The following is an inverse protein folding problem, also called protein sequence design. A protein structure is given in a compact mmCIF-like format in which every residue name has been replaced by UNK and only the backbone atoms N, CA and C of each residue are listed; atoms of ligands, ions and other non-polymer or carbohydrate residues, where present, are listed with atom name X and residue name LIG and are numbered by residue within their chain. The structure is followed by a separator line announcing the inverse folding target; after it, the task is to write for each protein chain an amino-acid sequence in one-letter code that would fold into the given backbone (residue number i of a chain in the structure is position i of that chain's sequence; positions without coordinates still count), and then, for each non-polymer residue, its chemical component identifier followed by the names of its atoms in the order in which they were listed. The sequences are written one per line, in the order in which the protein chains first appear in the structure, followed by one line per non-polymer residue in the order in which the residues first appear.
data_IF_550282982336
#
_entry.id   IF_550282982336
#
_cell.length_a   1.000
_cell.length_b   1.000
_cell.length_c   1.000
_cell.angle_alpha   90.00
_cell.angle_beta   90.00
_cell.angle_gamma   90.00
#
_symmetry.space_group_name_H-M   'P 1'
#
loop_
_entity.id
_entity.type
_entity.pdbx_description
1 polymer ?
2 non-polymer ?
3 non-polymer ?
4 water ?
#
# COMPACT_ATOMS: atom_id res chain seq x y z
N UNK A 1 -27.22 3.67 -11.46
CA UNK A 1 -26.09 3.45 -12.38
C UNK A 1 -25.37 2.14 -12.01
N UNK A 2 -25.77 1.55 -10.87
CA UNK A 2 -25.00 0.43 -10.28
C UNK A 2 -25.18 -0.99 -10.80
N UNK A 3 -24.08 -1.73 -10.75
CA UNK A 3 -23.99 -3.16 -11.05
C UNK A 3 -24.04 -3.88 -9.69
N UNK A 4 -24.62 -5.07 -9.65
CA UNK A 4 -24.85 -5.77 -8.39
C UNK A 4 -23.73 -6.72 -7.95
N UNK A 5 -22.89 -7.16 -8.89
CA UNK A 5 -21.85 -8.18 -8.61
C UNK A 5 -20.60 -7.59 -7.94
N UNK A 6 -19.89 -8.41 -7.18
CA UNK A 6 -18.61 -7.98 -6.64
C UNK A 6 -17.53 -8.10 -7.72
N UNK A 7 -16.84 -7.00 -7.97
CA UNK A 7 -15.76 -6.93 -8.93
C UNK A 7 -14.44 -7.18 -8.20
N UNK A 8 -13.86 -8.35 -8.40
CA UNK A 8 -12.59 -8.70 -7.72
C UNK A 8 -11.47 -8.76 -8.73
N UNK A 9 -10.30 -8.24 -8.37
CA UNK A 9 -9.10 -8.40 -9.21
C UNK A 9 -8.34 -9.61 -8.76
N UNK A 10 -7.84 -10.38 -9.72
CA UNK A 10 -6.95 -11.50 -9.44
C UNK A 10 -5.65 -11.29 -10.20
N UNK A 11 -4.57 -11.08 -9.44
CA UNK A 11 -3.28 -10.75 -10.05
C UNK A 11 -2.06 -11.18 -9.22
N UNK A 12 -0.96 -11.44 -9.92
CA UNK A 12 0.33 -11.75 -9.30
C UNK A 12 1.37 -10.79 -9.91
N UNK A 13 2.06 -10.05 -9.07
CA UNK A 13 3.04 -9.10 -9.55
C UNK A 13 4.34 -9.18 -8.77
N UNK A 14 5.37 -8.57 -9.34
CA UNK A 14 6.66 -8.57 -8.68
C UNK A 14 6.89 -7.26 -7.86
N UNK A 15 8.07 -7.13 -7.25
CA UNK A 15 8.38 -5.99 -6.40
C UNK A 15 8.24 -4.63 -7.09
N UNK A 16 8.27 -4.63 -8.43
CA UNK A 16 8.11 -3.39 -9.22
C UNK A 16 6.83 -3.41 -10.06
N UNK A 17 5.86 -4.25 -9.66
CA UNK A 17 4.53 -4.32 -10.31
C UNK A 17 4.51 -4.99 -11.69
N UNK A 18 5.61 -5.64 -12.06
CA UNK A 18 5.69 -6.41 -13.33
C UNK A 18 4.76 -7.62 -13.28
N UNK A 19 3.94 -7.78 -14.31
CA UNK A 19 3.05 -8.92 -14.42
C UNK A 19 3.29 -9.72 -15.72
N UNK A 20 4.06 -9.15 -16.63
CA UNK A 20 4.31 -9.83 -17.90
C UNK A 20 5.59 -9.44 -18.63
N UNK A 21 5.98 -10.32 -19.56
CA UNK A 21 7.17 -10.12 -20.37
C UNK A 21 6.98 -10.90 -21.67
N UNK A 22 7.16 -10.20 -22.78
CA UNK A 22 7.00 -10.79 -24.14
C UNK A 22 5.68 -11.51 -24.27
N UNK A 23 4.62 -10.84 -23.80
CA UNK A 23 3.27 -11.41 -23.92
C UNK A 23 3.12 -12.78 -23.20
N UNK A 24 3.84 -12.95 -22.09
CA UNK A 24 3.76 -14.16 -21.27
C UNK A 24 4.08 -13.81 -19.81
N UNK A 25 4.07 -14.82 -18.96
CA UNK A 25 4.42 -14.69 -17.53
C UNK A 25 5.96 -14.74 -17.34
N UNK A 26 6.51 -13.87 -16.48
CA UNK A 26 7.97 -13.90 -16.28
C UNK A 26 8.46 -15.03 -15.34
N UNK A 27 7.52 -15.71 -14.68
CA UNK A 27 7.88 -16.72 -13.68
C UNK A 27 6.99 -17.93 -13.81
N UNK A 28 7.38 -19.05 -13.21
CA UNK A 28 6.55 -20.26 -13.24
C UNK A 28 6.35 -20.80 -11.81
N UNK A 29 5.16 -20.57 -11.27
CA UNK A 29 4.83 -20.94 -9.90
C UNK A 29 3.58 -21.81 -9.87
N UNK A 30 3.76 -23.14 -10.03
CA UNK A 30 2.60 -24.07 -10.04
C UNK A 30 1.69 -23.93 -8.82
N UNK A 31 2.29 -23.75 -7.65
CA UNK A 31 1.58 -23.63 -6.38
C UNK A 31 0.65 -22.41 -6.32
N UNK A 32 1.13 -21.31 -6.88
CA UNK A 32 0.40 -20.06 -6.95
C UNK A 32 -0.78 -20.16 -7.91
N UNK A 33 -0.57 -20.92 -9.00
CA UNK A 33 -1.64 -21.20 -9.98
C UNK A 33 -2.75 -22.05 -9.36
N UNK A 34 -2.38 -22.92 -8.41
CA UNK A 34 -3.37 -23.74 -7.70
C UNK A 34 -4.23 -22.85 -6.81
N UNK A 35 -3.61 -21.86 -6.19
CA UNK A 35 -4.35 -20.93 -5.34
C UNK A 35 -5.32 -20.13 -6.18
N UNK A 36 -4.89 -19.76 -7.39
CA UNK A 36 -5.73 -19.05 -8.33
C UNK A 36 -6.94 -19.89 -8.74
N UNK A 37 -6.70 -21.16 -9.06
CA UNK A 37 -7.79 -22.07 -9.48
C UNK A 37 -8.77 -22.27 -8.33
N UNK A 38 -8.24 -22.48 -7.14
CA UNK A 38 -9.05 -22.70 -5.96
C UNK A 38 -9.97 -21.50 -5.66
N UNK A 39 -9.42 -20.31 -5.77
CA UNK A 39 -10.11 -19.09 -5.44
C UNK A 39 -11.15 -18.68 -6.49
N UNK A 40 -10.86 -18.95 -7.75
CA UNK A 40 -11.70 -18.49 -8.86
C UNK A 40 -12.71 -19.52 -9.35
N UNK A 41 -12.60 -20.76 -8.88
CA UNK A 41 -13.47 -21.81 -9.39
C UNK A 41 -14.96 -21.52 -9.22
N UNK A 42 -15.70 -21.66 -10.32
CA UNK A 42 -17.13 -21.44 -10.33
C UNK A 42 -17.54 -20.00 -10.47
N UNK A 43 -16.61 -19.16 -10.93
CA UNK A 43 -16.88 -17.71 -11.06
C UNK A 43 -16.41 -17.23 -12.42
N UNK A 44 -17.07 -16.20 -12.97
CA UNK A 44 -16.61 -15.70 -14.26
C UNK A 44 -15.18 -15.13 -14.21
N UNK A 45 -14.38 -15.47 -15.22
CA UNK A 45 -13.02 -14.92 -15.45
C UNK A 45 -13.12 -13.91 -16.60
N UNK A 46 -12.76 -12.66 -16.32
CA UNK A 46 -12.77 -11.61 -17.34
C UNK A 46 -11.32 -11.39 -17.80
N UNK A 47 -11.07 -11.51 -19.08
CA UNK A 47 -9.70 -11.35 -19.52
C UNK A 47 -9.51 -10.58 -20.82
N UNK A 48 -8.41 -9.85 -20.90
CA UNK A 48 -8.12 -9.08 -22.11
C UNK A 48 -7.88 -10.08 -23.21
N UNK A 49 -8.07 -9.67 -24.47
CA UNK A 49 -7.87 -10.56 -25.61
C UNK A 49 -6.45 -11.16 -25.66
N UNK A 50 -5.45 -10.34 -25.36
CA UNK A 50 -4.05 -10.81 -25.33
C UNK A 50 -3.83 -11.82 -24.22
N UNK A 51 -4.27 -11.49 -23.00
CA UNK A 51 -4.18 -12.48 -21.93
C UNK A 51 -4.82 -13.80 -22.38
N UNK A 52 -6.05 -13.74 -22.89
CA UNK A 52 -6.72 -14.96 -23.28
C UNK A 52 -5.94 -15.81 -24.29
N UNK A 53 -5.34 -15.17 -25.28
CA UNK A 53 -4.64 -15.93 -26.30
C UNK A 53 -3.33 -16.55 -25.79
N UNK A 54 -2.70 -15.90 -24.82
CA UNK A 54 -1.51 -16.45 -24.20
C UNK A 54 -1.87 -17.74 -23.41
N UNK A 55 -3.01 -17.73 -22.71
CA UNK A 55 -3.53 -18.90 -22.03
C UNK A 55 -3.85 -19.99 -23.08
N UNK A 56 -4.59 -19.59 -24.13
CA UNK A 56 -4.76 -20.42 -25.31
C UNK A 56 -5.98 -21.31 -25.34
N UNK A 57 -6.64 -21.47 -24.20
CA UNK A 57 -7.83 -22.31 -24.13
C UNK A 57 -8.69 -21.90 -22.96
N UNK A 58 -10.00 -22.22 -23.03
CA UNK A 58 -10.94 -21.89 -21.96
C UNK A 58 -10.54 -22.60 -20.67
N UNK A 59 -10.68 -21.91 -19.54
CA UNK A 59 -10.35 -22.49 -18.24
C UNK A 59 -11.62 -23.16 -17.68
N UNK A 60 -11.53 -24.46 -17.36
CA UNK A 60 -12.74 -25.25 -17.05
C UNK A 60 -13.45 -24.82 -15.74
N UNK A 61 -14.76 -25.00 -15.69
CA UNK A 61 -15.54 -24.71 -14.48
C UNK A 61 -15.72 -23.24 -14.18
N UNK A 62 -15.55 -22.40 -15.20
CA UNK A 62 -15.70 -20.93 -15.06
C UNK A 62 -16.22 -20.37 -16.38
N UNK A 63 -17.03 -19.32 -16.33
CA UNK A 63 -17.43 -18.59 -17.55
C UNK A 63 -16.21 -17.82 -18.02
N UNK A 64 -15.71 -18.12 -19.20
CA UNK A 64 -14.59 -17.35 -19.77
C UNK A 64 -15.13 -16.20 -20.57
N UNK A 65 -14.82 -14.99 -20.13
CA UNK A 65 -15.28 -13.80 -20.83
C UNK A 65 -14.10 -13.02 -21.36
N UNK A 66 -14.03 -12.85 -22.68
CA UNK A 66 -12.92 -12.19 -23.28
C UNK A 66 -13.32 -10.80 -23.72
N UNK A 67 -12.45 -9.84 -23.41
CA UNK A 67 -12.67 -8.43 -23.78
C UNK A 67 -11.84 -8.04 -25.00
N UNK A 68 -12.53 -7.55 -26.03
CA UNK A 68 -11.92 -7.17 -27.28
C UNK A 68 -12.72 -6.02 -27.95
N UNK A 69 -12.05 -5.18 -28.73
CA UNK A 69 -12.75 -4.17 -29.53
C UNK A 69 -13.16 -4.74 -30.89
N UNK A 70 -12.74 -5.97 -31.17
CA UNK A 70 -13.05 -6.68 -32.43
C UNK A 70 -14.47 -7.26 -32.39
N UNK A 71 -15.36 -6.70 -33.21
CA UNK A 71 -16.77 -7.13 -33.22
C UNK A 71 -17.05 -8.49 -33.93
N UNK A 72 -16.05 -9.02 -34.62
CA UNK A 72 -16.17 -10.31 -35.25
C UNK A 72 -15.35 -11.40 -34.57
N UNK A 73 -14.83 -11.10 -33.37
CA UNK A 73 -14.02 -12.05 -32.63
C UNK A 73 -14.90 -13.08 -31.89
N UNK A 74 -14.64 -14.38 -32.13
CA UNK A 74 -15.38 -15.48 -31.50
C UNK A 74 -14.45 -16.63 -31.11
N UNK A 75 -14.75 -17.29 -30.01
CA UNK A 75 -14.01 -18.50 -29.61
C UNK A 75 -14.95 -19.47 -28.89
N UNK A 76 -14.95 -20.74 -29.33
CA UNK A 76 -15.85 -21.71 -28.73
C UNK A 76 -15.52 -21.99 -27.25
N UNK A 77 -16.57 -22.10 -26.45
CA UNK A 77 -16.43 -22.33 -25.03
C UNK A 77 -16.19 -21.05 -24.25
N UNK A 78 -16.25 -19.91 -24.97
CA UNK A 78 -15.98 -18.60 -24.38
C UNK A 78 -17.03 -17.56 -24.76
N UNK A 79 -17.21 -16.57 -23.89
CA UNK A 79 -18.09 -15.42 -24.17
C UNK A 79 -17.24 -14.21 -24.57
N UNK A 80 -17.77 -13.35 -25.43
CA UNK A 80 -17.04 -12.16 -25.86
C UNK A 80 -17.79 -10.86 -25.52
N UNK A 81 -17.07 -9.89 -24.98
CA UNK A 81 -17.63 -8.59 -24.63
C UNK A 81 -16.71 -7.52 -25.22
N UNK A 82 -17.26 -6.34 -25.44
CA UNK A 82 -16.51 -5.29 -26.09
C UNK A 82 -16.44 -4.03 -25.26
N UNK A 83 -16.82 -4.12 -23.99
CA UNK A 83 -16.87 -2.96 -23.09
C UNK A 83 -17.14 -3.39 -21.66
N UNK A 84 -16.81 -2.50 -20.72
CA UNK A 84 -17.13 -2.70 -19.31
C UNK A 84 -18.64 -2.97 -19.14
N UNK A 85 -19.48 -2.16 -19.80
CA UNK A 85 -20.93 -2.27 -19.67
C UNK A 85 -21.46 -3.60 -20.22
N UNK A 86 -20.88 -4.08 -21.32
CA UNK A 86 -21.33 -5.36 -21.85
C UNK A 86 -20.97 -6.53 -20.89
N UNK A 87 -19.85 -6.39 -20.17
CA UNK A 87 -19.50 -7.38 -19.16
C UNK A 87 -20.51 -7.34 -18.05
N UNK A 88 -20.86 -6.14 -17.59
CA UNK A 88 -21.83 -6.00 -16.51
C UNK A 88 -23.18 -6.57 -16.91
N UNK A 89 -23.60 -6.37 -18.16
CA UNK A 89 -24.80 -7.01 -18.66
C UNK A 89 -24.70 -8.56 -18.59
N UNK A 90 -23.63 -9.11 -19.16
CA UNK A 90 -23.44 -10.57 -19.13
C UNK A 90 -23.35 -11.16 -17.74
N UNK A 91 -22.87 -10.37 -16.78
CA UNK A 91 -22.64 -10.87 -15.43
C UNK A 91 -23.61 -10.25 -14.43
N UNK A 92 -24.72 -9.74 -14.93
CA UNK A 92 -25.65 -8.98 -14.10
C UNK A 92 -26.18 -9.75 -12.87
N UNK A 93 -26.32 -11.07 -13.01
CA UNK A 93 -26.78 -11.95 -11.94
C UNK A 93 -25.68 -12.72 -11.16
N UNK A 94 -24.41 -12.43 -11.46
CA UNK A 94 -23.31 -13.10 -10.79
C UNK A 94 -23.07 -12.52 -9.38
N UNK A 95 -22.58 -13.36 -8.48
CA UNK A 95 -22.25 -12.91 -7.14
C UNK A 95 -20.91 -12.15 -7.17
N UNK A 96 -19.95 -12.72 -7.88
CA UNK A 96 -18.59 -12.21 -7.90
C UNK A 96 -17.93 -12.56 -9.23
N UNK A 97 -17.33 -11.57 -9.87
CA UNK A 97 -16.55 -11.81 -11.08
C UNK A 97 -15.07 -11.51 -10.78
N UNK A 98 -14.17 -12.17 -11.51
CA UNK A 98 -12.73 -11.96 -11.35
C UNK A 98 -12.10 -11.36 -12.59
N UNK A 99 -11.56 -10.17 -12.43
CA UNK A 99 -10.81 -9.51 -13.47
C UNK A 99 -9.42 -10.15 -13.41
N UNK A 100 -9.09 -10.82 -14.51
CA UNK A 100 -7.97 -11.72 -14.55
C UNK A 100 -6.81 -11.20 -15.40
N UNK A 101 -6.87 -9.93 -15.80
CA UNK A 101 -5.80 -9.30 -16.61
C UNK A 101 -5.94 -9.41 -18.12
N UNK A 102 -4.94 -8.90 -18.87
CA UNK A 102 -3.76 -8.28 -18.29
C UNK A 102 -3.91 -6.81 -17.99
N UNK A 103 -2.85 -6.05 -18.23
CA UNK A 103 -2.78 -4.66 -17.81
C UNK A 103 -3.85 -3.72 -18.37
N UNK A 104 -4.12 -3.81 -19.68
CA UNK A 104 -5.15 -2.96 -20.28
C UNK A 104 -6.50 -3.24 -19.65
N UNK A 105 -6.78 -4.52 -19.43
CA UNK A 105 -8.04 -4.94 -18.78
C UNK A 105 -8.11 -4.54 -17.31
N UNK A 106 -6.97 -4.60 -16.60
CA UNK A 106 -6.94 -4.11 -15.22
C UNK A 106 -7.23 -2.62 -15.17
N UNK A 107 -6.64 -1.86 -16.10
CA UNK A 107 -6.87 -0.43 -16.20
C UNK A 107 -8.34 -0.12 -16.49
N UNK A 108 -8.95 -0.90 -17.38
CA UNK A 108 -10.37 -0.73 -17.72
C UNK A 108 -11.27 -0.81 -16.50
N UNK A 109 -11.07 -1.84 -15.69
CA UNK A 109 -11.97 -2.10 -14.58
C UNK A 109 -11.58 -1.50 -13.23
N UNK A 110 -10.48 -0.75 -13.19
CA UNK A 110 -9.97 -0.20 -11.93
C UNK A 110 -10.95 0.73 -11.20
N UNK A 111 -11.75 1.55 -11.94
CA UNK A 111 -12.71 2.36 -11.17
C UNK A 111 -13.79 1.54 -10.46
N UNK A 112 -13.87 0.23 -10.74
CA UNK A 112 -14.97 -0.57 -10.21
C UNK A 112 -14.54 -1.64 -9.20
N UNK A 113 -13.23 -1.87 -9.06
CA UNK A 113 -12.74 -2.92 -8.18
C UNK A 113 -13.19 -2.76 -6.70
N UNK A 114 -13.72 -3.84 -6.14
CA UNK A 114 -14.22 -3.87 -4.75
C UNK A 114 -13.28 -4.70 -3.87
N UNK A 115 -12.61 -5.68 -4.49
CA UNK A 115 -11.79 -6.61 -3.73
C UNK A 115 -10.56 -6.99 -4.51
N UNK A 116 -9.43 -7.09 -3.84
CA UNK A 116 -8.20 -7.33 -4.53
C UNK A 116 -7.46 -8.57 -4.02
N UNK A 117 -7.30 -9.57 -4.90
CA UNK A 117 -6.50 -10.76 -4.56
C UNK A 117 -5.20 -10.61 -5.31
N UNK A 118 -4.17 -10.23 -4.58
CA UNK A 118 -2.89 -9.94 -5.17
C UNK A 118 -1.76 -10.75 -4.53
N UNK A 119 -1.06 -11.49 -5.39
CA UNK A 119 0.12 -12.20 -4.98
C UNK A 119 1.32 -11.30 -5.23
N UNK A 120 2.14 -11.12 -4.20
CA UNK A 120 3.35 -10.32 -4.33
C UNK A 120 4.56 -11.22 -4.30
N UNK A 121 5.35 -11.14 -5.36
CA UNK A 121 6.53 -11.96 -5.52
C UNK A 121 7.74 -11.11 -5.23
N UNK A 122 8.56 -11.60 -4.29
CA UNK A 122 9.69 -10.87 -3.78
C UNK A 122 10.93 -11.07 -4.65
N UNK A 123 10.87 -10.52 -5.85
CA UNK A 123 11.93 -10.67 -6.84
C UNK A 123 11.64 -9.61 -7.84
N UNK A 124 12.70 -9.08 -8.47
CA UNK A 124 12.58 -8.07 -9.50
C UNK A 124 12.89 -8.69 -10.88
N UNK A 125 11.82 -9.06 -11.59
CA UNK A 125 11.91 -9.61 -12.92
C UNK A 125 12.04 -8.51 -14.00
N UNK A 126 12.63 -8.91 -15.12
CA UNK A 126 12.61 -8.08 -16.29
C UNK A 126 11.21 -8.23 -16.84
N UNK A 127 10.59 -7.12 -17.18
CA UNK A 127 9.23 -7.18 -17.72
C UNK A 127 8.85 -5.95 -18.53
N UNK A 128 7.72 -6.06 -19.23
CA UNK A 128 7.22 -4.97 -20.03
C UNK A 128 5.77 -4.60 -19.76
N UNK A 129 5.08 -5.43 -18.98
CA UNK A 129 3.68 -5.17 -18.59
C UNK A 129 3.56 -5.04 -17.06
N UNK A 130 2.83 -4.03 -16.62
CA UNK A 130 2.79 -3.66 -15.21
C UNK A 130 1.37 -3.58 -14.69
N UNK A 131 1.20 -3.94 -13.41
CA UNK A 131 -0.09 -3.79 -12.76
C UNK A 131 -0.28 -2.31 -12.43
N UNK A 132 -1.46 -1.73 -12.73
CA UNK A 132 -1.65 -0.29 -12.43
C UNK A 132 -1.45 0.09 -10.94
N UNK A 133 -1.00 1.31 -10.70
CA UNK A 133 -0.88 1.86 -9.36
C UNK A 133 -2.28 2.00 -8.75
N UNK A 134 -2.39 1.80 -7.45
CA UNK A 134 -3.66 1.88 -6.74
C UNK A 134 -3.53 2.67 -5.46
N UNK A 135 -4.55 3.47 -5.15
CA UNK A 135 -4.63 4.16 -3.88
C UNK A 135 -5.36 3.23 -2.95
N UNK A 136 -4.68 2.78 -1.89
CA UNK A 136 -5.25 1.82 -0.95
C UNK A 136 -5.94 2.47 0.22
N UNK A 137 -5.92 3.81 0.25
CA UNK A 137 -6.71 4.55 1.21
C UNK A 137 -8.10 3.96 1.14
N UNK A 138 -8.67 3.70 2.32
CA UNK A 138 -9.99 3.12 2.42
C UNK A 138 -10.08 1.66 1.99
N UNK A 139 -8.95 0.95 1.97
CA UNK A 139 -8.92 -0.49 1.78
C UNK A 139 -8.31 -1.11 3.01
N UNK A 140 -8.62 -2.38 3.25
CA UNK A 140 -8.02 -3.11 4.38
C UNK A 140 -7.62 -4.50 3.96
N UNK A 141 -6.41 -4.88 4.40
CA UNK A 141 -5.95 -6.24 4.20
C UNK A 141 -6.77 -7.17 5.07
N UNK A 142 -7.33 -8.20 4.47
CA UNK A 142 -8.21 -9.14 5.21
C UNK A 142 -7.68 -10.57 5.25
N UNK A 143 -6.63 -10.82 4.48
CA UNK A 143 -5.96 -12.11 4.45
C UNK A 143 -4.53 -11.88 3.95
N UNK A 144 -3.59 -12.61 4.53
CA UNK A 144 -2.21 -12.61 4.07
C UNK A 144 -1.58 -13.95 4.48
N UNK A 145 -0.83 -14.55 3.58
CA UNK A 145 -0.22 -15.84 3.88
C UNK A 145 0.96 -16.03 2.95
N UNK A 146 2.07 -16.53 3.50
CA UNK A 146 3.25 -16.80 2.71
C UNK A 146 2.97 -17.95 1.76
N UNK A 147 3.44 -17.83 0.51
CA UNK A 147 3.33 -18.91 -0.45
C UNK A 147 4.34 -20.01 -0.18
N UNK A 148 4.09 -21.20 -0.75
CA UNK A 148 5.01 -22.32 -0.65
C UNK A 148 6.22 -22.10 -1.57
N UNK A 149 7.42 -22.11 -0.97
CA UNK A 149 8.66 -22.00 -1.70
C UNK A 149 9.41 -23.32 -1.60
N UNK A 150 9.52 -24.01 -2.73
CA UNK A 150 10.21 -25.27 -2.81
C UNK A 150 10.82 -25.39 -4.19
N UNK A 151 11.30 -26.58 -4.55
CA UNK A 151 11.98 -26.78 -5.84
C UNK A 151 11.15 -26.38 -7.05
N UNK A 152 9.85 -26.70 -7.00
CA UNK A 152 8.96 -26.37 -8.10
C UNK A 152 8.55 -24.89 -8.08
N UNK A 153 8.74 -24.21 -6.95
CA UNK A 153 8.30 -22.82 -6.78
C UNK A 153 9.42 -22.00 -6.12
N UNK A 154 10.40 -21.58 -6.93
CA UNK A 154 11.70 -21.09 -6.46
C UNK A 154 11.79 -19.62 -6.02
N UNK A 155 10.67 -18.99 -5.68
CA UNK A 155 10.70 -17.61 -5.22
C UNK A 155 9.91 -17.48 -3.95
N UNK A 156 10.17 -16.38 -3.24
CA UNK A 156 9.42 -16.00 -2.05
C UNK A 156 8.25 -15.10 -2.49
N UNK A 157 7.05 -15.47 -2.07
CA UNK A 157 5.86 -14.72 -2.44
C UNK A 157 4.76 -14.87 -1.40
N UNK A 158 3.88 -13.88 -1.34
CA UNK A 158 2.78 -13.83 -0.39
C UNK A 158 1.46 -13.58 -1.08
N UNK A 159 0.41 -14.19 -0.56
CA UNK A 159 -0.93 -13.91 -1.00
C UNK A 159 -1.51 -12.84 -0.11
N UNK A 160 -2.11 -11.85 -0.73
CA UNK A 160 -2.79 -10.79 0.01
C UNK A 160 -4.18 -10.68 -0.55
N UNK A 161 -5.12 -10.31 0.31
CA UNK A 161 -6.44 -9.95 -0.15
C UNK A 161 -6.79 -8.63 0.55
N UNK A 162 -7.24 -7.65 -0.22
CA UNK A 162 -7.67 -6.39 0.32
C UNK A 162 -9.12 -6.16 -0.07
N UNK A 163 -9.92 -5.65 0.88
CA UNK A 163 -11.32 -5.28 0.66
C UNK A 163 -11.53 -3.78 0.78
N UNK A 164 -12.21 -3.19 -0.20
CA UNK A 164 -12.53 -1.76 -0.17
C UNK A 164 -13.54 -1.51 0.96
N UNK A 165 -13.38 -0.41 1.68
CA UNK A 165 -14.31 -0.12 2.75
C UNK A 165 -15.60 0.58 2.29
N UNK A 166 -15.69 0.82 0.98
CA UNK A 166 -16.91 1.35 0.33
C UNK A 166 -17.84 0.21 -0.09
N UNK B 1 -7.92 31.45 11.33
CA UNK B 1 -6.61 31.17 11.91
C UNK B 1 -5.97 29.97 11.22
N UNK B 2 -6.54 29.57 10.08
CA UNK B 2 -6.25 28.29 9.40
C UNK B 2 -4.96 28.16 8.57
N UNK B 3 -4.40 26.95 8.59
CA UNK B 3 -3.30 26.54 7.75
C UNK B 3 -3.91 25.62 6.69
N UNK B 4 -3.33 25.60 5.49
CA UNK B 4 -3.96 24.87 4.39
C UNK B 4 -3.42 23.46 4.12
N UNK B 5 -2.28 23.12 4.71
CA UNK B 5 -1.69 21.80 4.44
C UNK B 5 -2.23 20.70 5.36
N UNK B 6 -2.14 19.47 4.87
CA UNK B 6 -2.54 18.31 5.64
C UNK B 6 -1.38 17.96 6.56
N UNK B 7 -1.66 17.91 7.86
CA UNK B 7 -0.66 17.63 8.90
C UNK B 7 -0.74 16.16 9.28
N UNK B 8 0.25 15.40 8.84
CA UNK B 8 0.24 13.96 9.07
C UNK B 8 1.34 13.53 10.04
N UNK B 9 1.01 12.63 10.96
CA UNK B 9 2.01 12.06 11.86
C UNK B 9 2.52 10.76 11.24
N UNK B 10 3.84 10.64 11.18
CA UNK B 10 4.51 9.43 10.71
C UNK B 10 5.32 8.87 11.90
N UNK B 11 4.93 7.70 12.40
CA UNK B 11 5.58 7.13 13.57
C UNK B 11 5.45 5.59 13.64
N UNK B 12 6.37 4.98 14.39
CA UNK B 12 6.39 3.54 14.65
C UNK B 12 6.54 3.39 16.15
N UNK B 13 5.66 2.65 16.78
CA UNK B 13 5.73 2.46 18.22
C UNK B 13 5.45 1.04 18.62
N UNK B 14 5.74 0.71 19.87
CA UNK B 14 5.52 -0.63 20.35
C UNK B 14 4.25 -0.76 21.20
N UNK B 15 4.02 -1.96 21.73
CA UNK B 15 2.82 -2.27 22.51
C UNK B 15 2.51 -1.23 23.60
N UNK B 16 3.57 -0.62 24.14
CA UNK B 16 3.45 0.38 25.21
C UNK B 16 3.72 1.82 24.74
N UNK B 17 3.58 2.08 23.44
CA UNK B 17 3.84 3.44 22.87
C UNK B 17 5.33 3.88 22.85
N UNK B 18 6.25 2.97 23.11
CA UNK B 18 7.68 3.29 23.10
C UNK B 18 8.15 3.61 21.68
N UNK B 19 8.89 4.72 21.51
CA UNK B 19 9.43 5.09 20.18
C UNK B 19 10.96 5.22 20.17
N UNK B 20 11.57 5.29 21.36
CA UNK B 20 13.02 5.44 21.43
C UNK B 20 13.65 5.00 22.72
N UNK B 21 14.93 4.68 22.64
CA UNK B 21 15.74 4.33 23.76
C UNK B 21 17.12 4.91 23.57
N UNK B 22 17.63 5.59 24.61
CA UNK B 22 18.97 6.20 24.60
C UNK B 22 19.21 7.05 23.37
N UNK B 23 18.22 7.88 23.03
CA UNK B 23 18.29 8.79 21.88
C UNK B 23 18.47 8.07 20.50
N UNK B 24 17.91 6.89 20.40
CA UNK B 24 17.98 6.11 19.17
C UNK B 24 16.74 5.24 19.08
N UNK B 25 16.66 4.46 18.00
CA UNK B 25 15.56 3.52 17.77
C UNK B 25 15.82 2.20 18.52
N UNK B 26 14.80 1.63 19.15
CA UNK B 26 15.03 0.38 19.89
C UNK B 26 15.05 -0.90 19.03
N UNK B 27 14.69 -0.77 17.75
CA UNK B 27 14.60 -1.92 16.84
C UNK B 27 15.17 -1.59 15.48
N UNK B 28 15.41 -2.61 14.66
CA UNK B 28 15.87 -2.40 13.28
C UNK B 28 14.96 -3.13 12.29
N UNK B 29 14.18 -2.35 11.55
CA UNK B 29 13.23 -2.85 10.59
C UNK B 29 13.44 -2.14 9.23
N UNK B 30 14.35 -2.67 8.38
CA UNK B 30 14.64 -2.04 7.08
C UNK B 30 13.40 -1.93 6.17
N UNK B 31 12.56 -2.95 6.20
CA UNK B 31 11.34 -3.00 5.40
C UNK B 31 10.35 -1.88 5.84
N UNK B 32 10.33 -1.59 7.13
CA UNK B 32 9.47 -0.55 7.67
C UNK B 32 10.02 0.84 7.26
N UNK B 33 11.34 0.95 7.21
CA UNK B 33 11.99 2.20 6.75
C UNK B 33 11.69 2.44 5.26
N UNK B 34 11.60 1.36 4.50
CA UNK B 34 11.29 1.42 3.08
C UNK B 34 9.86 1.92 2.86
N UNK B 35 8.95 1.53 3.74
CA UNK B 35 7.56 2.00 3.70
C UNK B 35 7.49 3.51 4.00
N UNK B 36 8.27 3.93 4.98
CA UNK B 36 8.38 5.32 5.38
C UNK B 36 8.93 6.19 4.23
N UNK B 37 9.97 5.68 3.54
CA UNK B 37 10.59 6.43 2.45
C UNK B 37 9.61 6.59 1.29
N UNK B 38 8.86 5.55 0.98
CA UNK B 38 7.94 5.62 -0.14
C UNK B 38 6.69 6.46 0.14
N UNK B 39 6.22 6.45 1.38
CA UNK B 39 5.05 7.22 1.78
C UNK B 39 5.37 8.73 1.86
N UNK B 40 6.55 9.06 2.37
CA UNK B 40 6.92 10.46 2.62
C UNK B 40 7.69 11.16 1.47
N UNK B 41 8.10 10.38 0.47
CA UNK B 41 8.87 10.92 -0.65
C UNK B 41 8.21 12.13 -1.30
N UNK B 42 8.99 13.20 -1.45
CA UNK B 42 8.50 14.43 -2.06
C UNK B 42 7.61 15.30 -1.18
N UNK B 43 7.68 15.11 0.14
CA UNK B 43 6.90 15.94 1.09
C UNK B 43 7.80 16.39 2.21
N UNK B 44 7.48 17.54 2.83
CA UNK B 44 8.35 18.00 3.93
C UNK B 44 8.32 17.04 5.12
N UNK B 45 9.48 16.82 5.73
CA UNK B 45 9.62 16.10 7.00
C UNK B 45 9.92 17.11 8.08
N UNK B 46 9.09 17.12 9.11
CA UNK B 46 9.25 18.00 10.22
C UNK B 46 9.86 17.18 11.36
N UNK B 47 11.03 17.54 11.83
CA UNK B 47 11.63 16.74 12.91
C UNK B 47 12.26 17.56 14.03
N UNK B 48 12.10 17.09 15.25
CA UNK B 48 12.72 17.67 16.42
C UNK B 48 14.22 17.67 16.24
N UNK B 49 14.89 18.62 16.87
CA UNK B 49 16.35 18.74 16.77
C UNK B 49 17.07 17.43 17.16
N UNK B 50 16.62 16.79 18.23
CA UNK B 50 17.23 15.54 18.68
C UNK B 50 17.01 14.43 17.68
N UNK B 51 15.77 14.27 17.23
CA UNK B 51 15.51 13.32 16.17
C UNK B 51 16.45 13.56 14.95
N UNK B 52 16.51 14.80 14.47
CA UNK B 52 17.37 15.08 13.34
C UNK B 52 18.81 14.64 13.58
N UNK B 53 19.39 15.03 14.72
CA UNK B 53 20.78 14.75 14.96
C UNK B 53 21.07 13.25 15.04
N UNK B 54 20.09 12.47 15.52
CA UNK B 54 20.24 11.02 15.57
C UNK B 54 20.31 10.44 14.15
N UNK B 55 19.53 11.03 13.23
CA UNK B 55 19.56 10.62 11.82
C UNK B 55 20.89 11.07 11.19
N UNK B 56 21.28 12.30 11.49
CA UNK B 56 22.61 12.80 11.19
C UNK B 56 22.82 13.36 9.81
N UNK B 57 21.83 13.21 8.96
CA UNK B 57 21.98 13.60 7.56
C UNK B 57 20.62 13.95 7.00
N UNK B 58 20.57 14.92 6.08
CA UNK B 58 19.34 15.24 5.36
C UNK B 58 18.78 14.01 4.59
N UNK B 59 17.47 13.81 4.66
CA UNK B 59 16.82 12.76 3.94
C UNK B 59 16.53 13.28 2.54
N UNK B 60 17.09 12.60 1.52
CA UNK B 60 16.98 12.97 0.10
C UNK B 60 15.56 13.02 -0.42
N UNK B 61 15.28 13.96 -1.32
CA UNK B 61 13.96 14.05 -2.00
C UNK B 61 12.80 14.53 -1.14
N UNK B 62 13.11 15.21 -0.06
CA UNK B 62 12.12 15.72 0.90
C UNK B 62 12.68 17.00 1.51
N UNK B 63 11.82 18.00 1.75
CA UNK B 63 12.22 19.21 2.48
C UNK B 63 12.45 18.78 3.93
N UNK B 64 13.68 18.95 4.41
CA UNK B 64 14.04 18.60 5.76
C UNK B 64 13.90 19.83 6.63
N UNK B 65 12.94 19.80 7.55
CA UNK B 65 12.70 20.94 8.44
C UNK B 65 12.93 20.58 9.91
N UNK B 66 13.84 21.32 10.54
CA UNK B 66 14.27 21.01 11.88
C UNK B 66 13.72 22.03 12.88
N UNK B 67 13.02 21.54 13.91
CA UNK B 67 12.45 22.38 14.95
C UNK B 67 13.36 22.45 16.19
N UNK B 68 13.76 23.67 16.53
CA UNK B 68 14.69 23.95 17.62
C UNK B 68 14.39 25.36 18.18
N UNK B 69 14.63 25.55 19.48
CA UNK B 69 14.48 26.88 20.08
C UNK B 69 15.74 27.72 19.92
N UNK B 70 16.77 27.11 19.35
CA UNK B 70 18.07 27.72 19.18
C UNK B 70 18.04 28.58 17.93
N UNK B 71 18.12 29.91 18.09
CA UNK B 71 18.00 30.81 16.93
C UNK B 71 19.28 30.93 16.08
N UNK B 72 20.39 30.36 16.58
CA UNK B 72 21.60 30.33 15.80
C UNK B 72 21.89 28.95 15.19
N UNK B 73 20.89 28.05 15.22
CA UNK B 73 21.07 26.71 14.69
C UNK B 73 20.93 26.66 13.15
N UNK B 74 21.95 26.12 12.47
CA UNK B 74 21.94 25.96 11.01
C UNK B 74 22.48 24.61 10.59
N UNK B 75 21.95 24.08 9.49
CA UNK B 75 22.52 22.90 8.87
C UNK B 75 22.24 22.84 7.38
N UNK B 76 23.32 22.72 6.62
CA UNK B 76 23.30 22.65 5.17
C UNK B 76 22.35 21.57 4.63
N UNK B 77 21.49 21.97 3.69
CA UNK B 77 20.52 21.06 3.07
C UNK B 77 19.24 20.91 3.87
N UNK B 78 19.09 21.72 4.93
CA UNK B 78 17.91 21.65 5.81
C UNK B 78 17.41 23.04 6.14
N UNK B 79 16.12 23.16 6.37
CA UNK B 79 15.54 24.42 6.86
C UNK B 79 15.28 24.32 8.36
N UNK B 80 15.39 25.45 9.06
CA UNK B 80 15.17 25.49 10.50
C UNK B 80 13.97 26.37 10.91
N UNK B 81 13.06 25.82 11.71
CA UNK B 81 11.95 26.59 12.27
C UNK B 81 12.08 26.56 13.78
N UNK B 82 11.37 27.45 14.47
CA UNK B 82 11.49 27.59 15.90
C UNK B 82 10.14 27.53 16.58
N UNK B 83 9.12 27.21 15.81
CA UNK B 83 7.79 27.11 16.36
C UNK B 83 6.85 26.53 15.34
N UNK B 84 5.66 26.14 15.80
CA UNK B 84 4.65 25.60 14.94
C UNK B 84 4.26 26.59 13.83
N UNK B 85 4.11 27.86 14.20
CA UNK B 85 3.66 28.87 13.23
C UNK B 85 4.72 29.10 12.19
N UNK B 86 5.99 29.04 12.58
CA UNK B 86 7.04 29.18 11.60
C UNK B 86 7.04 27.96 10.64
N UNK B 87 6.70 26.78 11.15
CA UNK B 87 6.57 25.59 10.30
C UNK B 87 5.40 25.76 9.33
N UNK B 88 4.26 26.27 9.80
CA UNK B 88 3.13 26.55 8.92
C UNK B 88 3.41 27.66 7.88
N UNK B 89 4.25 28.62 8.21
CA UNK B 89 4.65 29.63 7.19
C UNK B 89 5.52 29.00 6.10
N UNK B 90 6.58 28.30 6.49
CA UNK B 90 7.42 27.57 5.53
C UNK B 90 6.65 26.59 4.61
N UNK B 91 5.61 25.95 5.14
CA UNK B 91 4.89 24.90 4.43
C UNK B 91 3.50 25.36 4.02
N UNK B 92 3.33 26.67 3.95
CA UNK B 92 2.11 27.37 3.61
C UNK B 92 1.37 26.75 2.40
N UNK B 93 2.14 26.46 1.34
CA UNK B 93 1.58 25.98 0.11
C UNK B 93 1.72 24.47 -0.12
N UNK B 94 2.23 23.76 0.88
CA UNK B 94 2.39 22.30 0.79
C UNK B 94 1.05 21.59 0.82
N UNK B 95 1.02 20.43 0.17
CA UNK B 95 -0.17 19.61 0.14
C UNK B 95 -0.30 18.85 1.47
N UNK B 96 0.82 18.27 1.90
CA UNK B 96 0.86 17.45 3.10
C UNK B 96 2.27 17.48 3.66
N UNK B 97 2.34 17.64 4.98
CA UNK B 97 3.62 17.59 5.67
C UNK B 97 3.60 16.43 6.66
N UNK B 98 4.78 15.88 6.93
CA UNK B 98 4.89 14.75 7.85
C UNK B 98 5.64 15.11 9.12
N UNK B 99 4.93 15.03 10.24
CA UNK B 99 5.56 15.19 11.54
C UNK B 99 6.23 13.87 11.82
N UNK B 100 7.55 13.92 11.91
CA UNK B 100 8.39 12.76 11.85
C UNK B 100 9.03 12.46 13.22
N UNK B 101 8.61 13.17 14.26
CA UNK B 101 9.12 12.95 15.61
C UNK B 101 10.31 13.82 16.00
N UNK B 102 10.83 13.63 17.22
CA UNK B 102 10.35 12.61 18.18
C UNK B 102 9.23 13.10 19.07
N UNK B 103 9.28 12.70 20.34
CA UNK B 103 8.15 12.91 21.24
C UNK B 103 7.77 14.35 21.48
N UNK B 104 8.77 15.19 21.76
CA UNK B 104 8.49 16.60 21.99
C UNK B 104 7.83 17.25 20.79
N UNK B 105 8.29 16.90 19.58
CA UNK B 105 7.70 17.39 18.32
C UNK B 105 6.30 16.79 18.03
N UNK B 106 6.09 15.53 18.37
CA UNK B 106 4.76 14.93 18.32
C UNK B 106 3.82 15.69 19.26
N UNK B 107 4.25 15.94 20.51
CA UNK B 107 3.45 16.74 21.47
C UNK B 107 3.11 18.12 20.89
N UNK B 108 4.14 18.83 20.38
CA UNK B 108 3.98 20.17 19.76
C UNK B 108 2.88 20.27 18.73
N UNK B 109 2.81 19.28 17.83
CA UNK B 109 1.88 19.33 16.71
C UNK B 109 0.58 18.59 16.96
N UNK B 110 0.47 17.94 18.10
CA UNK B 110 -0.73 17.15 18.46
C UNK B 110 -2.08 17.87 18.20
N UNK B 111 -2.20 19.16 18.63
CA UNK B 111 -3.48 19.82 18.37
C UNK B 111 -3.81 20.03 16.89
N UNK B 112 -2.87 19.75 15.99
CA UNK B 112 -3.12 20.02 14.58
C UNK B 112 -3.18 18.80 13.66
N UNK B 113 -2.84 17.61 14.16
CA UNK B 113 -2.81 16.42 13.32
C UNK B 113 -4.16 16.18 12.64
N UNK B 114 -4.12 15.83 11.36
CA UNK B 114 -5.33 15.50 10.58
C UNK B 114 -5.30 13.99 10.21
N UNK B 115 -4.11 13.41 10.16
CA UNK B 115 -3.92 12.06 9.63
C UNK B 115 -2.78 11.35 10.36
N UNK B 116 -2.98 10.08 10.69
CA UNK B 116 -2.00 9.32 11.48
C UNK B 116 -1.49 8.06 10.79
N UNK B 117 -0.19 8.06 10.46
CA UNK B 117 0.47 6.88 9.85
C UNK B 117 1.27 6.27 10.98
N UNK B 118 0.73 5.21 11.56
CA UNK B 118 1.34 4.51 12.69
C UNK B 118 1.69 3.08 12.36
N UNK B 119 2.92 2.71 12.65
CA UNK B 119 3.30 1.35 12.59
C UNK B 119 3.27 0.85 14.02
N UNK B 120 2.56 -0.24 14.23
CA UNK B 120 2.43 -0.81 15.54
C UNK B 120 3.24 -2.07 15.59
N UNK B 121 4.19 -2.11 16.52
CA UNK B 121 5.08 -3.27 16.69
C UNK B 121 4.67 -4.12 17.88
N UNK B 122 4.46 -5.41 17.61
CA UNK B 122 3.91 -6.34 18.59
C UNK B 122 5.02 -6.91 19.43
N UNK B 123 5.63 -6.05 20.25
CA UNK B 123 6.72 -6.46 21.14
C UNK B 123 6.77 -5.34 22.19
N UNK B 124 7.23 -5.66 23.40
CA UNK B 124 7.42 -4.65 24.44
C UNK B 124 8.91 -4.40 24.64
N UNK B 125 9.39 -3.32 24.03
CA UNK B 125 10.80 -2.91 24.11
C UNK B 125 11.08 -2.09 25.37
N UNK B 126 12.32 -2.19 25.82
CA UNK B 126 12.86 -1.35 26.88
C UNK B 126 13.04 0.04 26.21
N UNK B 127 12.54 1.10 26.85
CA UNK B 127 12.57 2.42 26.22
C UNK B 127 12.40 3.60 27.16
N UNK B 128 12.74 4.79 26.68
CA UNK B 128 12.63 6.00 27.51
C UNK B 128 11.78 7.10 26.87
N UNK B 129 11.40 6.91 25.62
CA UNK B 129 10.64 7.92 24.87
C UNK B 129 9.37 7.29 24.32
N UNK B 130 8.25 8.02 24.46
CA UNK B 130 6.92 7.50 24.14
C UNK B 130 6.15 8.39 23.17
N UNK B 131 5.32 7.77 22.35
CA UNK B 131 4.43 8.51 21.50
C UNK B 131 3.27 8.99 22.40
N UNK B 132 2.82 10.26 22.26
CA UNK B 132 1.74 10.79 23.13
C UNK B 132 0.42 10.03 23.02
N UNK B 133 -0.29 9.91 24.15
CA UNK B 133 -1.64 9.33 24.13
C UNK B 133 -2.54 10.15 23.23
N UNK B 134 -3.48 9.48 22.59
CA UNK B 134 -4.45 10.16 21.76
C UNK B 134 -5.80 9.53 21.95
N UNK B 135 -6.85 10.34 22.02
CA UNK B 135 -8.17 9.74 22.08
C UNK B 135 -8.68 9.74 20.65
N UNK B 136 -8.68 8.55 20.04
CA UNK B 136 -8.98 8.41 18.61
C UNK B 136 -10.44 8.46 18.20
N UNK B 137 -11.31 8.63 19.24
CA UNK B 137 -12.72 8.75 18.91
C UNK B 137 -12.79 9.93 17.97
N UNK B 138 -13.55 9.80 16.90
CA UNK B 138 -13.49 10.74 15.80
C UNK B 138 -12.40 10.50 14.76
N UNK B 139 -11.74 9.37 14.89
CA UNK B 139 -10.72 8.92 13.98
C UNK B 139 -11.20 7.63 13.34
N UNK B 140 -10.96 7.45 12.06
CA UNK B 140 -11.35 6.24 11.39
C UNK B 140 -10.11 5.61 10.79
N UNK B 141 -9.98 4.29 10.95
CA UNK B 141 -8.90 3.57 10.33
C UNK B 141 -9.22 3.45 8.83
N UNK B 142 -8.35 3.99 7.98
CA UNK B 142 -8.60 3.97 6.52
C UNK B 142 -7.68 2.98 5.75
N UNK B 143 -6.72 2.39 6.46
CA UNK B 143 -5.86 1.37 5.90
C UNK B 143 -5.22 0.57 7.04
N UNK B 144 -5.10 -0.75 6.85
CA UNK B 144 -4.27 -1.60 7.72
C UNK B 144 -3.66 -2.72 6.88
N UNK B 145 -2.37 -3.01 7.08
CA UNK B 145 -1.78 -4.19 6.49
C UNK B 145 -0.61 -4.67 7.36
N UNK B 146 -0.35 -5.96 7.28
CA UNK B 146 0.69 -6.59 8.06
C UNK B 146 2.02 -6.26 7.41
N UNK B 147 3.04 -6.06 8.23
CA UNK B 147 4.36 -5.80 7.71
C UNK B 147 5.09 -7.12 7.46
N UNK B 148 6.20 -7.01 6.75
CA UNK B 148 7.03 -8.15 6.41
C UNK B 148 7.86 -8.57 7.63
N UNK B 149 7.66 -9.82 8.06
CA UNK B 149 8.47 -10.42 9.10
C UNK B 149 9.33 -11.54 8.48
N UNK B 150 10.65 -11.33 8.47
CA UNK B 150 11.61 -12.30 7.92
C UNK B 150 12.92 -12.14 8.69
N UNK B 151 13.99 -12.77 8.22
CA UNK B 151 15.28 -12.70 8.92
C UNK B 151 15.81 -11.26 9.15
N UNK B 152 15.59 -10.37 8.19
CA UNK B 152 16.00 -8.96 8.31
C UNK B 152 15.03 -8.11 9.13
N UNK B 153 13.84 -8.65 9.39
CA UNK B 153 12.77 -7.92 10.06
C UNK B 153 12.11 -8.80 11.10
N UNK B 154 12.77 -8.94 12.26
CA UNK B 154 12.47 -9.98 13.22
C UNK B 154 11.31 -9.74 14.21
N UNK B 155 10.38 -8.85 13.88
CA UNK B 155 9.26 -8.59 14.76
C UNK B 155 7.99 -8.61 13.93
N UNK B 156 6.84 -8.90 14.57
CA UNK B 156 5.53 -8.75 13.97
C UNK B 156 5.10 -7.30 14.17
N UNK B 157 4.55 -6.71 13.12
CA UNK B 157 4.10 -5.30 13.12
C UNK B 157 3.13 -5.04 12.01
N UNK B 158 2.28 -4.05 12.21
CA UNK B 158 1.26 -3.70 11.23
C UNK B 158 1.28 -2.21 10.91
N UNK B 159 1.02 -1.88 9.65
CA UNK B 159 0.87 -0.47 9.22
C UNK B 159 -0.61 -0.08 9.36
N UNK B 160 -0.85 1.04 10.04
CA UNK B 160 -2.19 1.58 10.19
C UNK B 160 -2.21 3.03 9.73
N UNK B 161 -3.32 3.46 9.13
CA UNK B 161 -3.50 4.87 8.79
C UNK B 161 -4.88 5.24 9.32
N UNK B 162 -4.95 6.34 10.08
CA UNK B 162 -6.22 6.83 10.59
C UNK B 162 -6.41 8.22 10.06
N UNK B 163 -7.66 8.58 9.79
CA UNK B 163 -7.98 9.94 9.38
C UNK B 163 -8.98 10.52 10.34
N UNK B 164 -8.78 11.79 10.70
CA UNK B 164 -9.69 12.46 11.60
C UNK B 164 -10.93 12.86 10.82
N UNK B 165 -12.07 12.66 11.44
CA UNK B 165 -13.36 12.94 10.81
C UNK B 165 -13.76 14.44 10.77
N UNK B 166 -12.81 15.31 11.13
CA UNK B 166 -13.00 16.76 11.09
C UNK B 166 -12.28 17.37 9.89
#
# INVERSE_FOLDING_TARGET
HHHHMRVSFMVAMDENRVIGKDNNLPWRLPSELQYVKKTTMGHPLIMGRKNYEAIGRPLPGRRNIIVTRNEGYHVEGCEVAHSVEEVFELCKNEEEIFIFGGAQIYDLFLPYVDKLYITKIHHAFEGDTFFPEMDMTNWKEVFVEKGLTDEKNPYTYYYHVYEKQQ
HHHHMRVSFMVAMDENRVIGKDNNLPWRLPSELQYVKKTTMGHPLIMGRKNYEAIGRPLPGRRNIIVTRNEGYHVEGCEVAHSVEEVFELCKNEEEIFIFGGAQIYDLFLPYVDKLYITKIHHAFEGDTFFPEMDMTNWKEVFVEKGLTDEKNPYTYYYHVYEKQQ
#
